data_IF_945711875802
#
_entry.id   IF_945711875802
#
_cell.length_a   1.000
_cell.length_b   1.000
_cell.length_c   1.000
_cell.angle_alpha   90.00
_cell.angle_beta   90.00
_cell.angle_gamma   90.00
#
_symmetry.space_group_name_H-M   'P 1'
#
loop_
_entity.id
_entity.type
_entity.pdbx_description
1 polymer ?
#
# COMPACT_ATOMS: atom_id res chain seq x y z
N UNK A 1 -3.74 -7.35 -24.97
CA UNK A 1 -2.33 -7.17 -24.64
C UNK A 1 -1.59 -5.97 -25.64
N UNK A 2 -0.33 -5.32 -24.71
CA UNK A 2 0.29 -4.38 -25.55
C UNK A 2 1.16 -4.53 -25.86
N UNK A 3 2.12 -3.79 -26.38
CA UNK A 3 3.01 -3.83 -27.35
C UNK A 3 4.28 -2.61 -26.18
N UNK A 4 5.34 -3.88 -26.13
CA UNK A 4 6.69 -2.60 -25.28
C UNK A 4 7.30 -1.79 -27.01
N UNK A 5 8.12 -0.90 -26.25
CA UNK A 5 8.67 -0.40 -27.63
C UNK A 5 9.47 -1.45 -28.54
N UNK A 6 10.09 -2.57 -27.60
CA UNK A 6 11.01 -3.93 -28.34
C UNK A 6 10.13 -4.44 -29.55
N UNK A 7 8.75 -4.50 -29.03
CA UNK A 7 7.78 -5.35 -30.12
C UNK A 7 7.28 -6.81 -28.97
N UNK A 8 7.63 -6.68 -27.66
CA UNK A 8 7.65 -7.38 -26.77
C UNK A 8 6.01 -6.92 -26.29
N UNK A 9 5.47 -8.31 -26.05
CA UNK A 9 3.60 -7.98 -25.83
C UNK A 9 4.05 -7.91 -24.86
N UNK A 10 2.95 -7.57 -23.74
CA UNK A 10 2.91 -6.98 -22.41
C UNK A 10 1.54 -7.31 -22.11
N UNK A 11 1.02 -7.60 -20.70
CA UNK A 11 -0.37 -7.14 -19.76
C UNK A 11 -0.07 -6.26 -19.03
N UNK A 12 -1.27 -5.49 -18.71
CA UNK A 12 -1.37 -4.86 -17.75
C UNK A 12 -2.44 -5.23 -16.49
N UNK A 13 -1.93 -5.69 -15.31
CA UNK A 13 -3.07 -5.69 -14.41
C UNK A 13 -3.55 -5.17 -13.16
N UNK A 14 -4.50 -5.17 -12.79
CA UNK A 14 -4.52 -4.20 -11.23
C UNK A 14 -3.70 -4.91 -10.22
N UNK A 15 -2.77 -3.78 -10.01
CA UNK A 15 -1.89 -3.96 -8.35
C UNK A 15 -2.49 -3.17 -7.48
N UNK A 16 -3.31 -3.14 -6.71
CA UNK A 16 -3.60 -2.25 -5.80
C UNK A 16 -2.65 -1.91 -4.87
N UNK A 17 -2.91 -0.71 -5.25
CA UNK A 17 -1.35 0.60 -4.37
C UNK A 17 -0.14 0.10 -5.31
N UNK A 18 -0.28 -0.62 -6.77
CA UNK A 18 1.01 -0.51 -7.55
C UNK A 18 1.49 0.98 -7.81
N UNK A 19 0.65 1.98 -7.59
CA UNK A 19 1.24 3.33 -7.99
C UNK A 19 2.06 3.69 -7.03
N UNK A 20 2.37 3.13 -6.10
CA UNK A 20 3.48 3.57 -5.21
C UNK A 20 4.43 2.31 -4.77
N UNK A 21 5.11 2.60 -4.09
CA UNK A 21 5.89 1.62 -3.25
C UNK A 21 5.06 0.46 -2.75
N UNK A 22 5.49 -0.61 -3.27
CA UNK A 22 4.65 -1.62 -2.04
C UNK A 22 5.31 -3.18 -1.84
N UNK A 23 5.31 -4.14 -1.31
CA UNK A 23 6.20 -4.69 -0.35
C UNK A 23 4.75 -5.99 -0.89
N UNK A 24 5.99 -7.49 -1.11
CA UNK A 24 5.07 -8.49 -1.35
C UNK A 24 5.88 -9.89 -0.62
N UNK A 25 5.18 -10.51 0.67
CA UNK A 25 5.84 -11.46 1.09
C UNK A 25 5.35 -12.62 0.67
N UNK A 26 5.86 -13.66 0.48
CA UNK A 26 5.18 -15.64 0.45
C UNK A 26 5.34 -15.81 1.66
N UNK A 27 3.60 -16.10 2.07
CA UNK A 27 3.80 -17.31 3.06
C UNK A 27 3.76 -18.84 2.55
N UNK A 28 4.92 -19.57 3.19
CA UNK A 28 5.34 -20.88 2.86
C UNK A 28 3.87 -22.01 3.57
N UNK A 29 3.34 -21.34 4.28
CA UNK A 29 2.34 -21.45 5.40
C UNK A 29 0.97 -22.05 4.57
N UNK A 30 0.64 -20.99 4.08
CA UNK A 30 -0.81 -20.82 3.22
C UNK A 30 -0.53 -20.70 1.62
N UNK A 31 0.52 -20.53 1.59
CA UNK A 31 0.71 -20.57 -0.11
C UNK A 31 0.35 -19.21 -0.49
N UNK A 32 -0.08 -18.55 -0.10
CA UNK A 32 -0.17 -16.83 -0.62
C UNK A 32 0.60 -16.24 -0.50
N UNK A 33 0.40 -15.10 -1.27
CA UNK A 33 1.06 -13.75 -1.52
C UNK A 33 0.42 -12.62 -0.74
N UNK A 34 1.53 -11.79 0.36
CA UNK A 34 0.49 -10.62 0.95
C UNK A 34 1.15 -9.58 0.57
N UNK A 35 0.66 -8.25 0.09
CA UNK A 35 0.66 -7.54 -0.36
C UNK A 35 0.25 -5.89 0.39
N UNK A 36 1.38 -5.13 0.77
CA UNK A 36 1.26 -4.30 2.01
C UNK A 36 1.52 -3.27 0.71
N UNK A 37 0.36 -2.20 0.69
CA UNK A 37 1.09 -1.43 -0.58
C UNK A 37 -0.05 -0.26 0.03
N UNK A 38 -0.35 1.45 -0.57
CA UNK A 38 -1.01 2.51 -0.22
C UNK A 38 -2.47 2.45 -0.90
N UNK A 39 -3.06 2.83 0.27
CA UNK A 39 -4.86 2.62 -0.83
C UNK A 39 -5.11 4.08 -1.36
N UNK A 40 -5.31 3.62 -2.56
CA UNK A 40 -5.82 4.86 -3.01
C UNK A 40 -7.72 5.10 -2.76
N UNK A 41 -7.88 6.34 -2.52
CA UNK A 41 -9.24 6.58 -2.77
C UNK A 41 -10.09 7.45 -3.56
N UNK A 42 -9.24 8.20 -4.12
CA UNK A 42 -9.56 8.96 -5.56
C UNK A 42 -8.80 9.25 -6.31
N UNK A 43 -8.00 8.10 -6.58
CA UNK A 43 -7.18 8.66 -7.65
C UNK A 43 -7.64 9.24 -9.33
N UNK A 44 -8.67 9.10 -9.70
CA UNK A 44 -9.18 9.28 -10.63
C UNK A 44 -10.08 10.95 -10.30
N UNK A 45 -9.99 11.54 -9.71
CA UNK A 45 -10.67 12.84 -9.33
C UNK A 45 -9.88 14.01 -10.50
N UNK A 46 -10.55 14.75 -10.90
CA UNK A 46 -9.74 15.73 -11.44
C UNK A 46 -9.21 16.41 -10.65
N UNK A 47 -7.84 17.54 -11.14
CA UNK A 47 -6.98 18.04 -9.55
C UNK A 47 -7.67 19.48 -9.50
N UNK A 48 -8.34 19.60 -10.13
CA UNK A 48 -8.95 20.89 -9.95
C UNK A 48 -10.57 20.78 -8.51
N UNK A 49 -10.56 19.41 -8.35
CA UNK A 49 -11.52 19.06 -7.29
C UNK A 49 -11.13 18.26 -6.46
N UNK A 50 -9.59 18.14 -6.06
CA UNK A 50 -9.33 17.38 -4.99
C UNK A 50 -9.41 18.64 -3.71
N UNK A 51 -9.35 18.03 -2.78
CA UNK A 51 -9.40 19.03 -1.41
C UNK A 51 -8.03 19.89 -1.23
N UNK A 52 -8.13 20.94 -0.21
CA UNK A 52 -7.31 21.93 -0.51
C UNK A 52 -5.81 21.68 -0.36
N UNK A 53 -6.02 20.45 0.98
CA UNK A 53 -4.89 20.22 1.55
C UNK A 53 -4.29 19.09 0.67
N UNK A 54 -4.63 18.48 -0.08
CA UNK A 54 -4.61 17.60 -1.07
C UNK A 54 -3.14 17.56 -1.83
N UNK A 55 -2.08 16.58 -1.53
CA UNK A 55 -0.29 16.33 -1.92
C UNK A 55 -0.80 16.36 -3.53
N UNK A 56 -0.13 17.42 -3.90
CA UNK A 56 0.41 16.58 -5.71
C UNK A 56 -0.87 16.07 -6.43
N UNK A 57 -0.81 15.33 -7.34
CA UNK A 57 -1.76 14.46 -8.14
C UNK A 57 -2.45 13.45 -7.30
N UNK A 58 -3.95 13.20 -8.01
CA UNK A 58 -4.53 12.42 -7.31
C UNK A 58 -4.02 11.00 -6.81
N UNK A 59 -2.80 10.56 -7.69
CA UNK A 59 -2.35 9.14 -7.45
C UNK A 59 -1.44 9.48 -6.21
N UNK A 60 -1.26 10.36 -5.78
CA UNK A 60 -0.06 10.23 -4.56
C UNK A 60 -0.95 10.60 -3.15
N UNK A 61 -1.78 9.90 -2.85
CA UNK A 61 -2.56 9.96 -1.76
C UNK A 61 -1.34 8.74 -0.96
N UNK A 62 -0.90 8.89 0.58
CA UNK A 62 -0.41 8.01 0.95
C UNK A 62 -0.13 8.32 2.46
N UNK A 63 -1.28 8.21 2.75
CA UNK A 63 -2.30 8.42 4.45
C UNK A 63 -2.69 6.44 4.88
N UNK A 64 -2.90 6.03 4.22
CA UNK A 64 -3.69 4.76 4.03
C UNK A 64 -2.46 3.66 3.61
N UNK A 65 -2.50 2.62 4.46
CA UNK A 65 -1.77 1.61 4.30
C UNK A 65 -3.01 0.53 4.46
N UNK A 66 -3.03 -0.56 3.33
CA UNK A 66 -3.66 -1.55 3.00
C UNK A 66 -2.99 -3.12 3.08
N UNK A 67 -3.48 -4.02 3.62
CA UNK A 67 -2.77 -5.28 3.15
C UNK A 67 -4.43 -5.99 2.29
N UNK A 68 -3.39 -7.03 1.37
CA UNK A 68 -4.13 -7.65 0.60
C UNK A 68 -3.16 -9.01 0.52
N UNK A 69 -4.18 -9.98 0.29
CA UNK A 69 -3.43 -11.56 0.23
C UNK A 69 -3.87 -12.06 -1.20
N UNK A 70 -3.25 -13.01 -1.84
CA UNK A 70 -3.40 -13.63 -3.17
C UNK A 70 -3.00 -14.90 -3.65
N UNK A 71 -3.34 -15.89 -4.34
CA UNK A 71 -2.88 -17.00 -4.58
C UNK A 71 -1.62 -17.26 -5.66
N UNK A 72 -1.99 -15.81 -6.75
CA UNK A 72 -1.31 -15.96 -8.02
C UNK A 72 -0.70 -14.38 -8.43
N UNK A 73 -0.34 -13.99 -7.27
CA UNK A 73 -0.07 -12.29 -7.54
C UNK A 73 -0.83 -11.66 -8.32
N UNK A 74 -2.09 -11.67 -9.11
CA UNK A 74 -2.52 -11.24 -10.09
C UNK A 74 -4.47 -10.99 -9.35
N UNK A 75 -5.00 -11.63 -8.69
CA UNK A 75 -5.62 -11.77 -7.83
C UNK A 75 -6.25 -11.29 -6.73
N UNK A 76 -6.06 -10.09 -6.05
CA UNK A 76 -5.96 -9.75 -5.03
C UNK A 76 -7.07 -9.52 -3.94
N UNK A 77 -7.50 -9.89 -2.91
CA UNK A 77 -8.25 -9.86 -1.66
C UNK A 77 -7.88 -9.09 -0.95
N UNK A 78 -9.00 -8.01 -0.63
CA UNK A 78 -8.51 -7.01 0.62
C UNK A 78 -8.66 -7.77 2.02
N UNK A 79 -7.56 -7.92 2.61
CA UNK A 79 -7.88 -8.28 4.00
C UNK A 79 -7.82 -6.90 5.02
N UNK A 80 -7.27 -6.05 5.20
CA UNK A 80 -8.31 -4.68 5.70
C UNK A 80 -7.07 -3.69 5.99
N UNK A 81 -6.74 -2.59 6.52
CA UNK A 81 -6.05 -1.51 6.83
C UNK A 81 -5.27 -1.52 7.68
N UNK A 82 -3.94 -1.43 7.40
CA UNK A 82 -2.97 -1.64 8.31
C UNK A 82 -2.69 -0.54 9.37
N UNK A 83 -2.67 0.95 8.34
CA UNK A 83 -2.91 2.09 9.61
C UNK A 83 -3.65 3.37 8.55
N UNK A 84 -3.64 4.11 9.08
CA UNK A 84 -4.22 5.18 8.52
C UNK A 84 -4.01 6.77 9.33
N UNK A 85 -2.93 7.60 8.83
CA UNK A 85 -2.65 8.78 8.92
C UNK A 85 -4.15 9.77 9.86
N UNK A 86 -3.56 10.25 11.01
CA UNK A 86 -4.87 11.62 11.35
C UNK A 86 -5.04 12.52 10.56
N UNK A 87 -3.93 12.89 9.29
CA UNK A 87 -4.21 14.06 8.89
C UNK A 87 -3.75 13.83 6.90
N UNK A 88 -3.18 14.44 5.75
CA UNK A 88 -2.84 14.10 4.91
C UNK A 88 -1.81 14.12 4.57
N UNK A 89 -1.01 14.67 5.24
CA UNK A 89 0.41 14.85 5.36
C UNK A 89 1.23 13.85 6.46
N UNK A 90 0.21 12.94 7.05
CA UNK A 90 0.97 11.84 7.88
C UNK A 90 0.44 10.68 7.65
N UNK A 91 1.57 10.47 6.42
CA UNK A 91 1.67 9.20 5.67
C UNK A 91 1.85 8.17 5.98
N UNK A 92 1.86 6.76 5.74
CA UNK A 92 1.96 5.60 5.92
C UNK A 92 2.63 4.74 5.28
N UNK A 93 4.12 5.43 4.62
CA UNK A 93 4.25 4.42 2.93
C UNK A 93 5.58 4.12 2.97
N UNK A 94 5.97 3.64 1.71
CA UNK A 94 7.29 2.82 1.91
C UNK A 94 7.98 1.89 2.35
N UNK A 95 6.40 1.61 3.59
CA UNK A 95 6.58 0.16 4.21
C UNK A 95 7.32 -1.20 4.15
N UNK A 96 7.73 -1.74 4.41
CA UNK A 96 8.24 -3.16 4.36
C UNK A 96 7.58 -4.08 5.79
N UNK A 97 7.37 -5.40 5.87
CA UNK A 97 6.66 -6.59 6.31
C UNK A 97 7.87 -7.32 6.54
N UNK A 98 7.66 -8.40 7.31
CA UNK A 98 7.83 -9.50 7.84
C UNK A 98 6.95 -10.25 8.89
N UNK A 99 7.50 -11.48 8.76
CA UNK A 99 6.84 -12.84 9.51
C UNK A 99 7.17 -12.49 11.21
N UNK A 100 6.60 -12.41 12.18
CA UNK A 100 6.87 -12.73 13.33
C UNK A 100 6.35 -13.60 13.64
N UNK A 101 6.45 -15.11 13.90
CA UNK A 101 5.28 -16.53 13.89
C UNK A 101 4.15 -16.16 13.16
N UNK A 102 3.20 -16.09 13.95
CA UNK A 102 1.97 -15.93 13.57
C UNK A 102 1.29 -14.77 12.94
N UNK A 103 2.08 -13.60 13.38
CA UNK A 103 1.67 -12.09 13.01
C UNK A 103 2.47 -11.57 11.37
N UNK A 104 2.23 -10.52 11.53
CA UNK A 104 3.20 -9.83 10.10
C UNK A 104 3.50 -8.44 11.06
N UNK A 105 4.80 -7.94 11.31
CA UNK A 105 5.87 -7.06 12.07
C UNK A 105 5.78 -6.04 10.61
N UNK A 106 5.76 -4.72 10.64
CA UNK A 106 5.51 -4.04 10.06
C UNK A 106 6.15 -2.74 10.08
N UNK A 107 7.29 -2.02 9.48
CA UNK A 107 7.74 -0.74 9.67
C UNK A 107 7.48 -0.31 8.62
N UNK A 108 7.30 1.35 8.54
CA UNK A 108 6.59 2.07 8.06
C UNK A 108 7.72 3.46 8.14
N UNK A 109 7.70 4.44 6.95
CA UNK A 109 8.49 5.77 6.81
C UNK A 109 6.86 6.36 6.98
N UNK A 110 6.78 7.46 8.35
CA UNK A 110 5.64 8.07 8.32
C UNK A 110 5.54 9.67 8.74
N UNK A 111 4.44 10.02 8.59
CA UNK A 111 4.97 11.51 9.20
C UNK A 111 3.55 11.67 10.56
N UNK A 112 3.37 12.91 10.96
CA UNK A 112 2.61 13.50 11.90
C UNK A 112 1.91 14.98 11.07
N UNK A 113 1.78 15.72 11.78
CA UNK A 113 1.21 17.03 11.64
C UNK A 113 2.14 17.67 12.14
N UNK A 114 3.15 17.33 11.62
CA UNK A 114 4.42 18.08 11.89
C UNK A 114 5.56 18.13 10.79
N UNK A 115 4.67 16.72 9.66
CA UNK A 115 5.45 16.02 8.73
C UNK A 115 6.42 17.48 7.35
N UNK A 116 6.92 17.41 6.76
CA UNK A 116 7.24 17.97 6.24
C UNK A 116 6.15 18.67 4.59
N UNK A 117 5.78 17.41 4.21
CA UNK A 117 5.03 16.14 3.12
C UNK A 117 4.35 14.81 3.77
N UNK A 118 3.39 14.37 2.82
CA UNK A 118 3.13 13.18 2.96
C UNK A 118 4.68 12.50 2.52
N UNK A 119 4.91 13.39 1.55
CA UNK A 119 6.07 12.22 1.32
C UNK A 119 7.56 12.14 2.05
N UNK A 120 7.96 13.53 2.47
CA UNK A 120 9.06 14.15 2.80
C UNK A 120 8.32 13.77 5.06
N UNK A 121 7.93 12.92 5.38
CA UNK A 121 7.76 12.28 6.50
C UNK A 121 8.65 12.70 8.28
N UNK A 122 8.40 12.73 8.89
CA UNK A 122 9.09 12.76 10.01
C UNK A 122 9.31 11.71 11.41
N UNK A 123 8.71 10.67 11.37
CA UNK A 123 8.20 9.45 11.75
C UNK A 123 8.64 7.82 11.44
N UNK A 124 9.33 7.31 12.16
CA UNK A 124 9.08 5.63 11.65
C UNK A 124 8.38 4.94 12.61
N UNK A 125 7.10 4.44 11.83
CA UNK A 125 6.21 3.73 12.79
C UNK A 125 5.99 2.17 12.75
N UNK A 126 5.93 1.67 13.84
CA UNK A 126 6.21 0.25 13.82
C UNK A 126 4.54 -0.12 14.00
N UNK A 127 3.79 -1.73 13.47
CA UNK A 127 2.82 -1.98 13.37
C UNK A 127 3.06 -3.39 13.41
N UNK A 128 1.64 -3.87 14.14
CA UNK A 128 1.50 -5.40 13.84
C UNK A 128 0.23 -5.74 13.88
N UNK A 129 0.39 -6.76 12.85
CA UNK A 129 -1.17 -7.48 12.09
C UNK A 129 -1.08 -8.84 13.05
N UNK A 130 -1.99 -9.12 14.27
CA UNK A 130 -1.74 -10.22 15.03
C UNK A 130 -2.76 -11.16 14.17
N UNK A 131 -2.16 -12.59 14.02
CA UNK A 131 -2.54 -13.67 13.35
C UNK A 131 -3.35 -13.49 12.14
N UNK A 132 -2.51 -12.66 11.33
CA UNK A 132 -2.84 -12.28 10.41
C UNK A 132 -3.46 -13.20 8.94
N UNK A 133 -3.24 -14.45 9.29
CA UNK A 133 -4.12 -15.42 8.47
C UNK A 133 -5.37 -15.69 8.42
N UNK A 134 -5.87 -15.58 9.85
CA UNK A 134 -6.89 -14.99 9.88
C UNK A 134 -7.47 -14.54 9.16
N UNK A 135 -7.17 -13.68 8.46
CA UNK A 135 -7.93 -12.34 7.37
C UNK A 135 -8.45 -12.88 5.89
N UNK A 136 -7.86 -14.50 6.18
CA UNK A 136 -8.54 -15.00 4.75
C UNK A 136 -9.46 -15.66 4.46
N UNK A 137 -10.08 -15.70 3.74
CA UNK A 137 -11.41 -15.98 3.22
C UNK A 137 -11.77 -16.99 1.59
#
# INVERSE_FOLDING_TARGET
>A
LEHTPSGRRMLYVPCPGGQMKFHVLYDAVTQLYWLLSTQATDSMVKPERMAVDRFNLPNNERQRLQLHFSKDMVNWCFAGLVAVGPVEKASRHYASMAFDGDDLVILSRSGDGRAKSPHDGNLITFHRVVDFRRLVY
#
